data_IF_064728652186
#
_entry.id   IF_064728652186
#
_cell.length_a   1.000
_cell.length_b   1.000
_cell.length_c   1.000
_cell.angle_alpha   90.00
_cell.angle_beta   90.00
_cell.angle_gamma   90.00
#
_symmetry.space_group_name_H-M   'P 1'
#
loop_
_entity.id
_entity.type
_entity.pdbx_description
1 polymer ?
#
# COMPACT_ATOMS: atom_id res chain seq x y z
N UNK A 1 0.65 -5.28 6.08
CA UNK A 1 1.51 -4.95 5.16
C UNK A 1 1.23 -4.67 3.98
N UNK A 2 1.43 -3.87 2.91
CA UNK A 2 0.84 -3.66 1.60
C UNK A 2 1.74 -4.45 0.41
N UNK A 3 3.18 -4.79 0.75
CA UNK A 3 3.32 -6.25 0.24
C UNK A 3 4.13 -6.75 0.93
N UNK A 4 3.95 -8.56 0.23
CA UNK A 4 4.56 -9.34 0.79
C UNK A 4 5.98 -9.24 0.51
N UNK A 5 7.01 -9.52 1.18
CA UNK A 5 8.32 -10.11 0.89
C UNK A 5 8.25 -11.28 -0.39
N UNK A 6 7.49 -12.15 -0.69
CA UNK A 6 7.63 -12.88 -1.61
C UNK A 6 6.90 -12.48 -2.72
N UNK A 7 6.06 -11.58 -2.84
CA UNK A 7 5.53 -10.92 -3.76
C UNK A 7 6.44 -9.77 -4.72
N UNK A 8 7.53 -9.24 -3.68
CA UNK A 8 8.62 -8.32 -4.36
C UNK A 8 9.77 -8.79 -5.59
N UNK A 9 9.87 -8.06 -6.43
CA UNK A 9 10.94 -8.77 -7.20
C UNK A 9 12.21 -8.28 -7.01
N UNK A 10 13.01 -9.54 -6.79
CA UNK A 10 14.19 -10.03 -5.71
C UNK A 10 15.28 -10.59 -6.65
N UNK A 11 15.94 -10.59 -6.59
CA UNK A 11 17.53 -11.89 -6.61
C UNK A 11 17.94 -12.55 -5.29
N UNK A 12 18.26 -13.99 -5.57
CA UNK A 12 18.93 -14.37 -4.49
C UNK A 12 20.12 -14.78 -5.07
N UNK A 13 21.16 -14.85 -4.38
CA UNK A 13 22.40 -14.81 -4.95
C UNK A 13 23.15 -15.51 -3.76
N UNK A 14 24.33 -16.33 -4.08
CA UNK A 14 24.96 -16.84 -3.17
C UNK A 14 26.72 -15.98 -3.04
N UNK A 15 27.05 -15.35 -1.86
CA UNK A 15 28.09 -14.44 -1.88
C UNK A 15 28.69 -14.64 -0.26
N UNK A 16 29.95 -15.56 -0.76
CA UNK A 16 31.21 -15.87 0.25
C UNK A 16 30.39 -16.53 1.24
N UNK A 17 29.73 -17.95 0.33
CA UNK A 17 29.13 -18.63 1.40
C UNK A 17 28.09 -18.25 1.55
N UNK A 18 26.85 -17.35 2.22
CA UNK A 18 26.07 -16.92 2.93
C UNK A 18 25.15 -16.29 1.69
N UNK A 19 23.43 -16.38 1.63
CA UNK A 19 22.56 -15.91 0.75
C UNK A 19 22.37 -14.57 1.06
N UNK A 20 22.20 -13.65 0.05
CA UNK A 20 22.34 -12.39 -0.15
C UNK A 20 20.87 -12.47 -1.20
N UNK A 21 20.02 -11.78 -0.45
CA UNK A 21 18.51 -11.12 -1.21
C UNK A 21 18.96 -9.30 -1.99
N UNK A 22 19.10 -9.40 -3.07
CA UNK A 22 18.55 -7.78 -3.72
C UNK A 22 17.78 -7.86 -4.02
N UNK A 23 16.84 -6.45 -4.00
CA UNK A 23 15.53 -6.32 -4.33
C UNK A 23 15.69 -5.07 -5.57
N UNK A 24 14.80 -5.56 -6.01
CA UNK A 24 14.45 -4.33 -7.53
C UNK A 24 14.20 -3.49 -7.01
N UNK A 25 14.75 -2.00 -7.02
CA UNK A 25 14.03 -0.65 -6.87
C UNK A 25 14.10 -0.21 -8.51
N UNK A 26 12.82 0.54 -8.62
CA UNK A 26 12.77 0.77 -10.32
C UNK A 26 13.75 2.74 -9.82
N UNK A 27 14.30 2.19 -11.10
CA UNK A 27 15.39 3.62 -11.51
C UNK A 27 15.01 4.73 -11.85
N UNK A 28 15.25 6.18 -12.57
CA UNK A 28 15.06 7.04 -12.92
C UNK A 28 14.48 6.34 -14.57
N UNK A 29 13.40 6.91 -15.39
CA UNK A 29 13.45 6.56 -16.67
C UNK A 29 12.69 4.80 -16.65
N UNK A 30 13.20 4.13 -15.79
CA UNK A 30 12.28 2.45 -16.09
C UNK A 30 11.09 2.53 -15.71
N UNK A 31 10.53 1.45 -16.77
CA UNK A 31 9.14 1.36 -16.86
C UNK A 31 8.49 3.10 -16.80
N UNK A 32 8.78 3.84 -17.51
CA UNK A 32 7.92 5.42 -17.77
C UNK A 32 6.86 5.34 -18.56
N UNK A 33 6.98 4.44 -19.55
CA UNK A 33 5.75 4.41 -20.14
C UNK A 33 4.62 3.44 -19.96
N UNK A 34 5.33 2.11 -19.37
CA UNK A 34 3.98 1.05 -18.89
C UNK A 34 3.34 1.51 -17.68
N UNK A 35 4.32 2.32 -16.25
CA UNK A 35 3.45 3.24 -14.97
C UNK A 35 2.40 4.02 -15.81
N UNK A 36 3.10 4.94 -16.71
CA UNK A 36 1.99 6.47 -17.32
C UNK A 36 0.87 5.08 -17.81
N UNK A 37 0.83 4.14 -18.96
CA UNK A 37 -0.02 3.08 -19.67
C UNK A 37 -1.10 2.70 -18.54
N UNK A 38 -0.72 2.41 -17.19
CA UNK A 38 -1.15 1.60 -15.91
C UNK A 38 -2.13 2.58 -15.14
N UNK A 39 -1.41 4.30 -14.93
CA UNK A 39 -2.38 4.83 -14.53
C UNK A 39 -3.30 5.47 -15.21
N UNK A 40 -2.79 5.79 -16.62
CA UNK A 40 -3.91 5.86 -17.44
C UNK A 40 -5.29 4.71 -17.79
N UNK A 41 -4.96 4.19 -17.23
CA UNK A 41 -5.75 2.26 -17.22
C UNK A 41 -6.93 2.61 -15.85
N UNK A 42 -6.22 3.12 -14.99
CA UNK A 42 -7.04 3.22 -14.00
C UNK A 42 -8.12 4.64 -14.09
N UNK A 43 -7.05 5.34 -14.90
CA UNK A 43 -8.51 7.09 -14.71
C UNK A 43 -9.32 6.60 -15.79
N UNK A 44 -9.31 5.74 -16.65
CA UNK A 44 -10.15 5.36 -17.31
C UNK A 44 -11.52 4.70 -16.72
N UNK A 45 -10.74 3.85 -15.59
CA UNK A 45 -11.95 2.52 -14.86
C UNK A 45 -12.57 3.38 -13.91
N UNK A 46 -12.09 5.19 -13.54
CA UNK A 46 -12.97 6.12 -12.75
C UNK A 46 -14.81 5.97 -12.82
N UNK A 47 -15.17 5.79 -11.76
CA UNK A 47 -16.57 5.40 -11.48
C UNK A 47 -17.08 4.01 -12.13
N UNK A 48 -16.44 3.55 -12.60
CA UNK A 48 -16.74 1.85 -13.26
C UNK A 48 -16.76 0.87 -11.62
N UNK A 49 -17.99 0.10 -12.32
CA UNK A 49 -17.44 -1.32 -11.54
C UNK A 49 -16.54 -1.76 -11.24
N UNK A 50 -15.84 -3.07 -10.43
CA UNK A 50 -14.82 -3.56 -9.94
C UNK A 50 -14.85 -4.51 -11.15
N UNK A 51 -15.99 -5.60 -11.29
CA UNK A 51 -15.92 -6.40 -12.72
C UNK A 51 -15.70 -5.92 -13.72
N UNK A 52 -15.65 -4.13 -14.37
CA UNK A 52 -15.05 -3.80 -15.36
C UNK A 52 -13.73 -3.89 -14.85
N UNK A 53 -12.64 -4.20 -14.05
CA UNK A 53 -11.43 -4.16 -13.92
C UNK A 53 -10.87 -5.47 -14.02
N UNK A 54 -10.33 -5.78 -15.74
CA UNK A 54 -9.71 -6.70 -15.52
C UNK A 54 -8.17 -6.70 -15.41
N UNK A 55 -8.21 -7.77 -14.29
CA UNK A 55 -6.30 -8.04 -13.58
C UNK A 55 -5.58 -8.22 -14.54
N UNK A 56 -5.39 -8.86 -15.67
CA UNK A 56 -4.92 -9.85 -16.51
C UNK A 56 -4.34 -8.57 -17.85
N UNK A 57 -5.26 -7.93 -18.26
CA UNK A 57 -4.97 -6.75 -18.61
C UNK A 57 -3.75 -5.46 -18.02
N UNK A 58 -4.20 -5.19 -16.86
CA UNK A 58 -3.56 -4.19 -16.08
C UNK A 58 -2.44 -4.84 -15.84
N UNK A 59 -1.67 -6.13 -15.71
CA UNK A 59 -0.75 -7.06 -15.48
C UNK A 59 0.42 -6.88 -16.65
N UNK A 60 -0.32 -7.31 -17.53
CA UNK A 60 0.09 -7.53 -19.38
C UNK A 60 0.89 -5.61 -19.50
N UNK A 61 0.07 -5.10 -18.96
CA UNK A 61 0.93 -3.30 -19.35
C UNK A 61 2.68 -3.52 -18.72
N UNK A 62 2.85 -4.27 -17.78
CA UNK A 62 4.01 -4.13 -17.10
C UNK A 62 5.25 -5.26 -17.58
N UNK A 63 4.21 -6.46 -17.80
CA UNK A 63 5.07 -7.73 -18.25
C UNK A 63 5.66 -8.61 -17.38
N UNK A 64 6.23 -7.94 -16.39
CA UNK A 64 6.57 -8.87 -15.00
C UNK A 64 5.56 -9.23 -14.01
N UNK A 65 5.09 -9.85 -13.62
CA UNK A 65 4.00 -10.56 -12.84
C UNK A 65 4.23 -9.80 -11.40
N UNK A 66 5.33 -10.17 -10.94
CA UNK A 66 5.56 -9.51 -9.31
C UNK A 66 5.34 -8.07 -9.31
N UNK A 67 6.16 -7.39 -10.45
CA UNK A 67 6.24 -5.70 -10.38
C UNK A 67 4.92 -5.48 -10.58
N UNK A 68 4.16 -6.23 -11.69
CA UNK A 68 2.59 -5.56 -11.82
C UNK A 68 1.94 -5.48 -10.91
N UNK A 69 1.75 -6.89 -10.09
CA UNK A 69 1.44 -6.85 -9.14
C UNK A 69 1.32 -5.48 -7.68
N UNK A 70 2.53 -5.81 -7.47
CA UNK A 70 3.35 -4.97 -6.65
C UNK A 70 2.77 -3.15 -7.31
N UNK A 71 3.23 -2.82 -8.39
CA UNK A 71 3.06 -1.32 -8.67
C UNK A 71 1.33 -1.80 -8.92
N UNK A 72 0.17 -2.23 -9.07
CA UNK A 72 -1.37 -2.37 -9.22
C UNK A 72 -1.27 -1.92 -7.81
N UNK A 73 -1.01 -2.18 -6.20
CA UNK A 73 -1.08 -2.58 -5.05
C UNK A 73 -0.83 -1.28 -4.74
N UNK A 74 0.58 -0.11 -5.55
CA UNK A 74 0.92 0.74 -5.26
C UNK A 74 0.01 2.18 -5.95
N UNK A 75 -0.76 1.64 -6.55
CA UNK A 75 -1.86 2.81 -7.11
C UNK A 75 -3.29 2.57 -5.96
N UNK A 76 -3.41 1.84 -5.43
CA UNK A 76 -4.18 1.65 -3.67
C UNK A 76 -4.21 2.93 -3.13
N UNK A 77 -2.84 3.76 -3.15
CA UNK A 77 -2.77 5.44 -2.68
C UNK A 77 -3.66 5.77 -3.34
N UNK A 78 -3.86 5.55 -4.01
CA UNK A 78 -4.67 6.95 -5.11
C UNK A 78 -6.07 6.41 -5.24
N UNK A 79 -6.58 5.49 -6.10
CA UNK A 79 -7.56 4.95 -5.69
C UNK A 79 -8.10 3.48 -5.14
N UNK A 80 -9.29 3.73 -4.17
CA UNK A 80 -9.87 2.82 -4.00
C UNK A 80 -11.47 2.53 -4.58
N UNK A 81 -11.62 0.94 -4.37
CA UNK A 81 -12.93 0.37 -4.62
C UNK A 81 -14.13 1.07 -3.31
N UNK A 82 -15.14 1.64 -3.88
CA UNK A 82 -15.97 2.18 -2.91
C UNK A 82 -17.37 1.75 -3.12
N UNK A 83 -17.96 0.98 -1.95
CA UNK A 83 -19.40 0.57 -2.23
C UNK A 83 -20.51 1.52 -2.20
N UNK A 84 -20.84 1.79 -3.35
CA UNK A 84 -22.14 2.23 -3.90
C UNK A 84 -23.05 2.40 -2.78
N UNK A 85 -23.75 3.41 -2.35
CA UNK A 85 -24.69 3.85 -1.21
C UNK A 85 -26.15 3.63 -1.64
N UNK A 86 -26.36 2.70 -0.96
CA UNK A 86 -27.82 2.18 -1.25
C UNK A 86 -28.72 3.43 -1.68
N UNK A 87 -29.12 4.47 -0.22
CA UNK A 87 -30.13 5.62 -0.61
C UNK A 87 -30.10 6.10 -2.33
N UNK A 88 -28.40 6.25 -2.45
CA UNK A 88 -28.72 7.20 -3.97
C UNK A 88 -28.89 6.24 -5.18
N UNK A 89 -28.55 4.97 -4.92
CA UNK A 89 -29.22 3.48 -6.19
C UNK A 89 -30.83 3.87 -6.05
N UNK A 90 -31.14 3.74 -4.98
CA UNK A 90 -32.73 3.48 -4.88
C UNK A 90 -33.61 4.67 -5.29
N UNK A 91 -32.88 5.66 -5.16
CA UNK A 91 -33.68 7.24 -5.51
C UNK A 91 -33.49 7.17 -7.14
N UNK A 92 -32.29 6.94 -7.83
CA UNK A 92 -32.20 6.92 -9.27
C UNK A 92 -33.05 5.53 -9.55
N UNK A 93 -33.79 4.52 -9.00
CA UNK A 93 -34.09 3.44 -9.57
C UNK A 93 -35.74 3.99 -10.07
N UNK A 94 -35.91 5.01 -8.97
CA UNK A 94 -37.83 5.42 -8.26
C UNK A 94 -38.66 4.28 -7.32
N UNK A 95 -37.61 3.77 -6.73
CA UNK A 95 -38.44 2.86 -5.89
C UNK A 95 -39.12 3.49 -5.07
N UNK A 96 -40.24 3.03 -3.96
CA UNK A 96 -41.20 3.33 -3.50
C UNK A 96 -40.76 3.37 -1.72
N UNK A 97 -41.61 3.84 -1.11
CA UNK A 97 -41.37 4.20 0.40
C UNK A 97 -41.03 2.40 1.50
N UNK A 98 -41.40 1.92 0.85
CA UNK A 98 -41.37 0.17 1.37
C UNK A 98 -39.68 -0.43 0.82
N UNK A 99 -39.46 0.23 -0.48
CA UNK A 99 -37.82 -0.05 -0.33
C UNK A 99 -37.22 1.08 0.28
N UNK A 100 -37.38 1.83 0.51
CA UNK A 100 -36.53 2.50 1.04
C UNK A 100 -36.49 2.44 2.59
N UNK A 101 -37.68 1.51 3.12
CA UNK A 101 -37.57 1.35 4.41
C UNK A 101 -36.60 0.01 4.83
N UNK A 102 -36.32 -0.75 3.46
CA UNK A 102 -35.44 -1.76 3.01
C UNK A 102 -33.89 -1.46 3.75
N UNK A 103 -33.50 0.04 3.02
CA UNK A 103 -31.88 0.26 3.62
C UNK A 103 -30.82 -0.49 3.03
N UNK A 104 -30.77 -1.32 2.43
CA UNK A 104 -29.81 -2.78 2.12
C UNK A 104 -29.99 -3.96 1.20
N UNK A 105 -28.80 -4.03 0.60
CA UNK A 105 -29.26 -5.44 0.02
C UNK A 105 -29.14 -6.53 1.16
N UNK A 106 -28.34 -6.47 2.20
CA UNK A 106 -28.87 -7.55 2.99
C UNK A 106 -30.68 -8.10 3.12
N UNK A 107 -30.73 -6.79 3.71
CA UNK A 107 -32.51 -6.86 4.21
C UNK A 107 -33.40 -6.94 2.56
N UNK A 108 -32.93 -6.76 1.71
CA UNK A 108 -33.53 -7.30 0.09
C UNK A 108 -33.35 -8.01 0.67
N UNK A 109 -32.31 -8.98 0.24
CA UNK A 109 -32.34 -10.73 0.09
C UNK A 109 -33.07 -11.36 1.49
N UNK A 110 -32.88 -10.36 2.69
CA UNK A 110 -33.86 -11.28 3.73
C UNK A 110 -35.51 -11.68 3.36
N UNK A 111 -35.83 -9.95 2.98
CA UNK A 111 -37.43 -10.02 2.72
C UNK A 111 -37.91 -10.76 1.62
N UNK A 112 -36.63 -10.81 0.48
CA UNK A 112 -37.07 -11.83 -0.61
C UNK A 112 -37.27 -13.74 -0.02
N UNK A 113 -36.02 -13.94 0.83
CA UNK A 113 -36.50 -15.23 1.01
C UNK A 113 -37.31 -15.28 2.08
N UNK A 114 -37.70 -14.41 2.75
CA UNK A 114 -39.48 -14.18 3.95
C UNK A 114 -40.17 -14.63 2.89
N UNK A 115 -40.36 -13.70 1.33
CA UNK A 115 -41.30 -14.26 0.97
C UNK A 115 -41.39 -15.56 0.28
N UNK A 116 -40.16 -16.02 -0.06
CA UNK A 116 -40.22 -17.34 -1.20
C UNK A 116 -40.56 -18.41 0.24
N UNK A 117 -40.34 -18.23 1.43
CA UNK A 117 -40.47 -19.62 2.37
C UNK A 117 -42.30 -19.20 2.56
N UNK A 118 -42.43 -18.55 3.01
CA UNK A 118 -44.16 -17.94 3.11
C UNK A 118 -44.88 -18.74 1.74
N UNK A 119 -44.62 -18.50 0.18
CA UNK A 119 -45.06 -18.35 -1.12
C UNK A 119 -45.09 -20.17 -1.34
N UNK A 120 -43.61 -20.46 -1.35
CA UNK A 120 -43.73 -21.32 -2.00
C UNK A 120 -42.15 -22.33 -1.03
N UNK A 121 -42.44 -22.57 0.34
CA UNK A 121 -41.89 -23.29 1.13
C UNK A 121 -40.75 -23.36 0.68
N UNK A 122 -39.91 -22.60 0.49
CA UNK A 122 -38.83 -22.15 0.61
C UNK A 122 -37.71 -22.97 -0.81
N UNK A 123 -38.36 -23.21 -1.81
CA UNK A 123 -37.76 -23.62 -2.98
C UNK A 123 -38.30 -23.07 -3.85
N UNK A 124 -38.01 -22.40 -4.96
CA UNK A 124 -38.32 -21.97 -6.39
C UNK A 124 -38.13 -23.15 -7.46
N UNK A 125 -38.54 -23.41 -8.25
CA UNK A 125 -38.12 -24.41 -9.77
C UNK A 125 -37.59 -22.71 -10.22
N UNK A 126 -37.20 -23.34 -11.72
CA UNK A 126 -36.53 -21.75 -12.50
C UNK A 126 -37.75 -21.15 -13.25
N UNK A 127 -38.93 -21.92 -13.67
CA UNK A 127 -40.10 -20.75 -13.74
C UNK A 127 -40.84 -20.43 -12.46
N UNK A 128 -40.83 -21.02 -11.58
CA UNK A 128 -41.40 -19.94 -10.54
C UNK A 128 -40.42 -18.61 -9.87
N UNK A 129 -39.18 -19.04 -10.37
CA UNK A 129 -38.30 -17.85 -10.12
C UNK A 129 -38.29 -16.55 -10.42
N UNK A 130 -38.72 -16.31 -12.17
CA UNK A 130 -39.33 -15.40 -12.83
C UNK A 130 -40.25 -14.94 -12.18
N UNK A 131 -41.39 -15.36 -11.63
CA UNK A 131 -42.60 -15.14 -11.49
C UNK A 131 -42.26 -14.47 -10.15
N UNK A 132 -41.60 -14.98 -8.89
CA UNK A 132 -41.15 -14.66 -7.62
C UNK A 132 -40.41 -13.27 -7.61
N UNK A 133 -39.48 -13.29 -8.48
CA UNK A 133 -39.01 -12.31 -8.50
C UNK A 133 -40.10 -10.94 -9.22
N UNK A 134 -40.43 -11.65 -10.17
CA UNK A 134 -41.20 -10.10 -10.86
C UNK A 134 -42.45 -9.37 -9.42
N UNK A 135 -42.78 -10.33 -8.65
CA UNK A 135 -43.99 -10.26 -7.77
C UNK A 135 -42.85 -9.66 -6.96
N UNK A 136 -42.35 -9.70 -6.36
CA UNK A 136 -41.63 -8.79 -5.37
C UNK A 136 -40.56 -7.33 -5.89
N UNK A 137 -40.33 -7.68 -7.15
CA UNK A 137 -40.08 -6.57 -8.28
C UNK A 137 -41.37 -5.42 -7.82
N UNK A 138 -42.44 -6.38 -8.03
CA UNK A 138 -43.34 -5.14 -8.58
C UNK A 138 -44.12 -3.89 -7.02
N UNK A 139 -44.15 -5.15 -5.97
CA UNK A 139 -43.98 -4.65 -4.83
C UNK A 139 -43.07 -3.90 -4.26
N UNK A 140 -42.23 -3.47 -4.46
CA UNK A 140 -41.27 -1.94 -4.27
C UNK A 140 -41.14 -1.17 -5.79
N UNK A 141 -41.77 -1.35 -6.56
CA UNK A 141 -42.11 -0.27 -8.14
C UNK A 141 -40.83 -0.53 -9.12
N UNK A 142 -40.68 -1.63 -8.58
CA UNK A 142 -38.91 -2.01 -9.99
C UNK A 142 -39.33 -2.98 -10.76
N UNK A 143 -38.38 -2.80 -11.90
CA UNK A 143 -38.30 -3.66 -12.50
C UNK A 143 -37.72 -5.07 -11.85
N UNK A 144 -37.83 -6.49 -12.25
CA UNK A 144 -37.00 -7.97 -11.78
C UNK A 144 -35.56 -7.42 -12.08
N UNK A 145 -34.67 -6.96 -13.33
CA UNK A 145 -33.01 -6.59 -13.16
C UNK A 145 -33.54 -5.97 -12.21
N UNK A 146 -33.62 -4.80 -11.85
CA UNK A 146 -32.96 -3.59 -10.53
C UNK A 146 -33.57 -4.21 -9.37
N UNK A 147 -34.41 -5.43 -9.24
CA UNK A 147 -34.23 -5.69 -7.61
C UNK A 147 -33.05 -6.99 -8.18
N UNK A 148 -32.86 -7.83 -8.96
CA UNK A 148 -31.69 -8.33 -9.03
C UNK A 148 -29.99 -7.92 -9.27
N UNK A 149 -30.37 -6.75 -9.48
CA UNK A 149 -29.14 -5.77 -9.38
C UNK A 149 -29.01 -5.22 -7.85
N UNK A 150 -30.09 -4.63 -7.42
CA UNK A 150 -29.80 -4.35 -5.70
C UNK A 150 -29.69 -5.47 -4.76
N UNK A 151 -30.00 -6.94 -4.73
CA UNK A 151 -29.76 -8.10 -4.59
C UNK A 151 -28.18 -8.07 -3.96
N UNK A 152 -27.46 -7.44 -5.16
CA UNK A 152 -25.98 -7.89 -5.27
C UNK A 152 -25.01 -6.68 -4.80
N UNK A 153 -26.03 -5.34 -5.02
CA UNK A 153 -25.16 -3.88 -4.74
C UNK A 153 -24.01 -4.35 -3.86
N UNK A 154 -23.95 -4.83 -2.77
CA UNK A 154 -22.82 -4.72 -1.71
C UNK A 154 -21.69 -5.80 -2.06
N UNK A 155 -21.93 -6.54 -3.15
CA UNK A 155 -20.46 -6.89 -3.67
C UNK A 155 -19.37 -6.36 -4.20
N UNK A 156 -18.30 -6.69 -3.67
CA UNK A 156 -17.13 -6.24 -4.18
C UNK A 156 -16.84 -5.55 -6.01
N UNK A 157 -17.68 -6.70 -6.71
CA UNK A 157 -17.92 -6.83 -7.96
C UNK A 157 -18.59 -5.40 -8.58
N UNK A 158 -19.40 -4.82 -7.77
CA UNK A 158 -20.24 -3.84 -8.02
C UNK A 158 -20.05 -2.28 -7.25
N UNK A 159 -18.34 -2.34 -6.77
CA UNK A 159 -17.53 -1.61 -5.74
C UNK A 159 -17.03 -0.42 -6.76
N UNK A 160 -17.13 1.25 -6.94
CA UNK A 160 -16.89 1.56 -8.02
C UNK A 160 -15.65 1.95 -7.45
N UNK A 161 -15.09 2.42 -8.95
CA UNK A 161 -13.33 2.66 -8.59
C UNK A 161 -13.47 4.77 -8.29
N UNK A 162 -12.90 5.43 -7.37
CA UNK A 162 -12.88 6.24 -6.81
C UNK A 162 -11.57 6.72 -6.51
N UNK A 163 -11.30 7.91 -6.85
CA UNK A 163 -9.67 8.66 -6.56
C UNK A 163 -9.91 9.28 -5.01
N UNK A 164 -9.06 9.61 -4.71
CA UNK A 164 -8.79 9.94 -3.07
C UNK A 164 -8.51 11.50 -3.10
N UNK A 165 -7.36 11.51 -3.99
CA UNK A 165 -6.42 13.15 -4.58
C UNK A 165 -7.86 13.54 -5.55
N UNK A 166 -7.22 15.26 -5.77
CA UNK A 166 -7.83 15.76 -6.94
C UNK A 166 -7.11 15.71 -8.30
N UNK A 167 -5.52 15.01 -8.39
CA UNK A 167 -5.50 14.55 -10.05
C UNK A 167 -4.63 12.96 -9.76
N UNK A 168 -4.42 12.42 -10.64
CA UNK A 168 -3.91 11.36 -11.08
C UNK A 168 -2.33 11.56 -10.08
N UNK A 169 -1.55 10.58 -10.08
CA UNK A 169 -0.27 10.39 -9.76
C UNK A 169 0.58 10.49 -10.78
N UNK A 170 1.49 11.71 -10.52
CA UNK A 170 2.95 11.04 -11.54
C UNK A 170 3.27 9.63 -11.65
N UNK A 171 4.29 9.56 -12.56
CA UNK A 171 4.94 8.38 -12.70
C UNK A 171 5.94 8.35 -11.53
N UNK A 172 7.09 9.26 -11.49
CA UNK A 172 7.88 9.36 -10.21
C UNK A 172 7.14 9.61 -8.91
N UNK A 173 6.05 9.66 -8.72
CA UNK A 173 4.99 9.36 -7.36
C UNK A 173 5.21 7.96 -7.24
N UNK A 174 4.23 7.29 -8.22
CA UNK A 174 4.10 5.70 -7.76
C UNK A 174 5.48 5.17 -7.95
N UNK A 175 6.81 5.13 -8.68
CA UNK A 175 8.17 4.66 -8.59
C UNK A 175 8.52 5.05 -7.14
N UNK A 176 8.52 6.04 -6.32
CA UNK A 176 8.91 6.23 -5.24
C UNK A 176 8.18 5.76 -4.57
N UNK A 177 6.89 5.70 -4.51
CA UNK A 177 6.20 4.68 -3.39
C UNK A 177 5.82 3.45 -3.67
N UNK A 178 6.38 2.90 -5.02
CA UNK A 178 6.61 1.22 -5.03
C UNK A 178 8.32 0.98 -4.42
N UNK A 179 8.82 2.15 -4.60
CA UNK A 179 10.58 1.61 -3.98
C UNK A 179 10.13 1.56 -2.30
N UNK A 180 9.52 2.68 -1.92
CA UNK A 180 9.29 3.08 -0.56
C UNK A 180 8.54 1.35 0.43
N UNK A 181 7.53 1.02 -0.43
CA UNK A 181 7.13 -0.05 -0.20
C UNK A 181 7.83 -1.66 0.12
N UNK A 182 8.70 -1.41 -1.16
CA UNK A 182 9.90 -2.62 -1.35
C UNK A 182 10.94 -2.38 -0.09
N UNK A 183 11.20 -1.46 -0.06
CA UNK A 183 12.17 -1.30 1.37
C UNK A 183 11.54 -1.61 2.48
N UNK A 184 10.31 -1.11 3.07
CA UNK A 184 9.30 -1.55 4.01
C UNK A 184 9.00 -2.60 4.39
N UNK A 185 8.92 -3.32 3.28
CA UNK A 185 8.29 -4.75 3.47
C UNK A 185 9.63 -5.70 3.26
N UNK A 186 10.65 -5.37 3.17
CA UNK A 186 11.76 -6.17 3.27
C UNK A 186 12.61 -6.22 4.76
N UNK A 187 12.73 -5.25 5.32
CA UNK A 187 12.18 -4.14 6.65
C UNK A 187 12.07 -5.40 7.30
N UNK A 188 11.00 -4.87 7.68
CA UNK A 188 9.64 -5.53 8.32
C UNK A 188 9.60 -7.21 8.37
N UNK A 189 10.42 -7.82 7.45
CA UNK A 189 11.39 -9.25 7.59
C UNK A 189 12.34 -9.67 8.15
N UNK A 190 12.75 -8.71 7.90
CA UNK A 190 14.55 -8.42 8.69
C UNK A 190 14.51 -8.58 10.62
N UNK A 191 15.40 -9.87 10.72
CA UNK A 191 15.26 -9.97 12.18
C UNK A 191 16.63 -8.67 12.96
N UNK A 192 17.12 -7.82 12.22
CA UNK A 192 18.07 -7.34 12.29
C UNK A 192 18.13 -5.87 11.00
N UNK A 193 18.37 -4.75 11.71
CA UNK A 193 18.67 -3.40 10.45
C UNK A 193 20.10 -2.86 10.70
N UNK A 194 21.64 -3.22 10.27
CA UNK A 194 22.29 -2.42 10.49
C UNK A 194 22.55 -1.07 10.08
N UNK A 195 22.97 -0.34 10.20
CA UNK A 195 23.41 0.74 9.74
C UNK A 195 24.29 1.06 9.56
N UNK A 196 25.71 1.46 8.59
CA UNK A 196 27.18 2.08 8.67
C UNK A 196 26.57 3.25 8.15
N UNK A 197 26.97 4.34 8.99
CA UNK A 197 27.11 5.74 8.55
C UNK A 197 28.33 6.51 8.82
N UNK A 198 29.26 6.69 7.91
CA UNK A 198 30.45 7.88 7.69
C UNK A 198 30.31 9.37 8.00
N UNK A 199 30.28 9.50 9.33
CA UNK A 199 30.08 10.61 9.82
C UNK A 199 30.70 11.85 9.23
N UNK A 200 31.33 11.73 8.32
CA UNK A 200 32.32 13.07 7.83
C UNK A 200 31.55 12.73 6.27
N UNK A 201 30.93 11.93 5.63
CA UNK A 201 30.49 11.77 4.52
C UNK A 201 28.82 12.24 4.49
N UNK A 202 28.78 12.00 6.02
CA UNK A 202 27.28 12.39 6.07
C UNK A 202 27.06 13.97 6.30
N UNK A 203 28.08 14.68 7.24
CA UNK A 203 27.84 15.97 7.40
C UNK A 203 28.22 17.30 6.13
N UNK A 204 28.95 16.20 5.29
CA UNK A 204 29.38 17.05 3.86
C UNK A 204 28.59 17.47 2.82
N UNK A 205 27.39 16.09 3.31
CA UNK A 205 26.26 16.13 2.32
C UNK A 205 25.43 17.19 2.87
N UNK A 206 25.07 18.07 4.07
CA UNK A 206 24.17 18.78 4.16
C UNK A 206 24.88 20.13 3.34
N UNK A 207 24.18 21.21 2.98
CA UNK A 207 24.29 21.45 2.11
C UNK A 207 24.48 22.53 3.12
N UNK A 208 25.42 23.92 2.95
CA UNK A 208 25.42 25.26 3.99
C UNK A 208 24.36 26.29 3.81
N UNK A 209 23.42 25.94 2.51
CA UNK A 209 22.34 26.59 2.85
C UNK A 209 21.12 26.23 3.02
N UNK A 210 21.27 24.89 4.16
CA UNK A 210 20.32 24.03 4.98
C UNK A 210 20.18 24.28 6.38
N UNK A 211 21.41 24.79 6.51
CA UNK A 211 22.43 24.93 7.98
C UNK A 211 21.64 26.63 7.85
N UNK A 212 21.29 27.92 7.13
CA UNK A 212 20.92 28.98 7.54
C UNK A 212 19.39 28.73 7.92
N UNK A 213 18.43 28.18 7.32
CA UNK A 213 17.14 27.80 7.58
C UNK A 213 16.69 26.60 8.90
N UNK A 214 17.73 25.47 8.88
CA UNK A 214 17.05 24.83 10.25
C UNK A 214 18.51 24.33 11.05
N UNK A 215 18.96 25.04 12.20
CA UNK A 215 20.12 25.05 12.57
C UNK A 215 20.37 23.70 14.01
N UNK A 216 20.03 22.29 12.85
CA UNK A 216 19.51 21.39 13.60
C UNK A 216 20.44 20.14 13.34
N UNK A 217 21.23 20.42 12.66
CA UNK A 217 21.18 18.96 11.63
C UNK A 217 22.76 18.42 11.65
N UNK A 218 23.51 18.09 12.60
CA UNK A 218 24.55 17.65 12.84
C UNK A 218 24.61 15.73 13.12
N UNK A 219 24.94 15.14 13.19
CA UNK A 219 24.85 13.72 13.02
C UNK A 219 24.28 13.59 14.35
N UNK A 220 24.89 13.97 15.29
CA UNK A 220 24.47 13.81 16.61
C UNK A 220 22.93 13.98 16.99
N UNK A 221 22.04 14.97 15.81
CA UNK A 221 20.87 15.06 16.30
C UNK A 221 20.32 14.32 15.54
N UNK A 222 20.72 13.89 14.61
CA UNK A 222 19.81 12.85 13.88
C UNK A 222 19.93 11.70 13.71
N UNK A 223 20.56 10.90 15.30
CA UNK A 223 20.89 9.85 15.86
C UNK A 223 20.18 9.96 16.68
N UNK A 224 19.92 11.29 17.87
CA UNK A 224 19.29 11.34 19.03
C UNK A 224 17.67 11.67 18.54
N UNK A 225 17.26 11.81 17.44
CA UNK A 225 15.76 12.19 16.76
C UNK A 225 15.67 10.25 16.72
N UNK A 226 16.11 9.31 15.52
CA UNK A 226 16.44 8.23 15.92
C UNK A 226 16.21 7.45 16.91
N UNK A 227 16.44 7.82 17.98
CA UNK A 227 16.67 6.87 18.90
C UNK A 227 15.72 7.43 19.68
N UNK A 228 15.36 8.78 19.99
CA UNK A 228 13.99 8.61 20.25
C UNK A 228 12.56 8.52 19.58
N UNK A 229 12.81 8.63 18.63
CA UNK A 229 11.92 7.58 17.26
C UNK A 229 11.98 5.92 17.87
N UNK A 230 12.91 5.35 17.36
CA UNK A 230 12.61 3.78 18.21
C UNK A 230 12.11 3.91 19.87
N UNK A 231 12.48 4.71 20.64
CA UNK A 231 11.85 4.20 22.15
C UNK A 231 10.63 4.51 22.12
N UNK A 232 10.11 5.73 21.32
CA UNK A 232 8.69 6.06 21.23
C UNK A 232 7.98 4.46 20.29
N UNK A 233 8.59 4.37 19.57
CA UNK A 233 7.98 2.90 18.43
C UNK A 233 8.18 1.63 18.92
N UNK A 234 9.02 1.75 20.48
CA UNK A 234 9.06 0.43 21.16
C UNK A 234 10.20 -0.65 20.35
N UNK A 235 11.18 0.09 19.45
CA UNK A 235 12.10 -0.38 18.91
C UNK A 235 13.21 -0.56 19.49
N UNK A 236 13.79 -1.75 19.54
CA UNK A 236 15.35 -1.99 20.47
C UNK A 236 16.26 -1.93 19.29
N UNK A 237 17.09 -1.25 19.60
CA UNK A 237 18.68 -0.57 18.99
C UNK A 237 20.00 -0.55 19.86
N UNK A 238 20.66 -1.04 19.08
CA UNK A 238 22.41 -0.48 19.61
C UNK A 238 23.23 0.36 18.81
N UNK A 239 24.15 1.38 19.47
CA UNK A 239 25.10 2.14 18.98
C UNK A 239 26.89 2.05 19.02
N UNK A 240 27.34 1.65 17.94
CA UNK A 240 28.73 1.24 18.23
C UNK A 240 29.39 2.21 17.61
N UNK A 241 30.14 3.08 17.78
CA UNK A 241 31.32 4.27 17.27
C UNK A 241 32.67 2.90 17.23
N UNK A 242 32.68 3.31 15.85
CA UNK A 242 34.34 2.30 15.78
C UNK A 242 34.90 4.12 15.91
N UNK A 243 35.97 3.55 16.97
CA UNK A 243 36.83 4.49 17.04
C UNK A 243 38.25 4.13 15.65
N UNK A 244 38.49 5.01 15.45
CA UNK A 244 39.98 5.04 14.34
C UNK A 244 40.97 4.35 15.36
N UNK A 245 41.57 3.38 15.60
CA UNK A 245 42.50 2.76 15.88
C UNK A 245 43.63 2.65 14.83
N UNK A 246 44.46 3.55 15.32
CA UNK A 246 45.55 3.95 14.89
C UNK A 246 46.19 5.16 13.64
N UNK A 247 46.64 5.95 14.07
CA UNK A 247 46.97 7.09 13.25
C UNK A 247 48.00 6.32 12.16
N UNK A 248 47.76 6.30 10.98
CA UNK A 248 48.06 6.21 9.71
C UNK A 248 49.50 6.96 9.62
N UNK A 249 50.92 6.71 9.98
CA UNK A 249 52.03 8.03 8.90
C UNK A 249 51.76 8.40 8.20
N UNK A 250 50.68 8.30 7.50
CA UNK A 250 50.44 9.07 6.12
C UNK A 250 48.87 9.97 6.63
N UNK A 251 49.21 11.05 7.09
CA UNK A 251 48.69 12.22 7.02
C UNK A 251 47.02 12.39 7.17
N UNK A 252 46.02 11.34 6.90
CA UNK A 252 44.75 11.72 7.15
C UNK A 252 43.85 10.50 8.81
N UNK A 253 43.41 11.35 9.56
CA UNK A 253 43.09 10.39 10.21
C UNK A 253 41.78 9.67 9.70
N UNK A 254 40.93 8.63 9.80
CA UNK A 254 40.21 7.78 9.50
C UNK A 254 38.39 8.47 9.79
N UNK A 255 37.84 8.46 9.17
CA UNK A 255 36.81 9.20 9.35
C UNK A 255 35.86 8.50 10.54
N UNK A 256 35.31 8.93 11.49
CA UNK A 256 34.73 7.56 12.41
C UNK A 256 33.62 7.18 11.96
N UNK A 257 33.04 5.96 12.05
CA UNK A 257 32.14 5.37 11.06
C UNK A 257 31.10 4.50 12.38
N UNK A 258 29.55 5.20 12.15
CA UNK A 258 28.96 5.06 13.34
C UNK A 258 28.11 3.34 12.64
N UNK A 259 28.20 2.63 13.56
CA UNK A 259 27.48 1.37 13.77
C UNK A 259 25.86 1.61 14.41
N UNK A 260 24.84 1.42 13.88
CA UNK A 260 23.47 1.85 14.31
C UNK A 260 22.78 0.05 13.96
N UNK A 261 22.58 -0.42 15.00
CA UNK A 261 21.75 -1.85 15.14
C UNK A 261 19.97 -1.42 14.80
N UNK A 262 18.92 -1.90 14.65
CA UNK A 262 17.82 -1.83 15.30
C UNK A 262 17.73 -3.40 14.61
N UNK A 263 16.71 -3.71 16.10
CA UNK A 263 16.07 -5.35 15.90
C UNK A 263 14.64 -5.44 15.53
N UNK A 264 15.10 -6.06 14.91
CA UNK A 264 13.54 -6.75 14.05
C UNK A 264 12.23 -7.29 15.40
N UNK A 265 10.97 -7.37 14.72
CA UNK A 265 10.09 -7.93 15.75
C UNK A 265 10.10 -9.33 15.51
N UNK A 266 10.71 -10.08 14.89
CA UNK A 266 11.19 -11.35 15.51
C UNK A 266 12.00 -11.99 16.69
N UNK A 267 12.85 -10.87 17.04
CA UNK A 267 13.67 -11.04 18.34
C UNK A 267 13.04 -11.00 19.43
N UNK A 268 11.76 -9.85 19.24
CA UNK A 268 10.92 -9.67 20.66
C UNK A 268 9.69 -10.33 20.68
N UNK A 269 10.14 -11.48 21.66
CA UNK A 269 9.28 -12.26 22.55
C UNK A 269 7.56 -11.52 23.49
N UNK A 270 7.51 -10.46 22.62
CA UNK A 270 5.65 -10.47 22.97
C UNK A 270 4.93 -9.78 22.10
N UNK A 271 3.87 -9.51 22.45
CA UNK A 271 2.55 -9.70 21.68
C UNK A 271 2.54 -8.77 20.25
N UNK A 272 2.48 -9.69 19.13
CA UNK A 272 3.38 -9.08 18.07
C UNK A 272 2.52 -7.52 17.69
N UNK A 273 0.95 -7.65 17.96
CA UNK A 273 0.02 -6.95 17.24
C UNK A 273 0.32 -5.39 17.52
N UNK A 274 1.06 -4.65 18.52
CA UNK A 274 1.37 -3.23 18.51
C UNK A 274 2.45 -2.61 18.13
N UNK A 275 3.52 -3.88 17.96
CA UNK A 275 4.77 -3.59 17.04
C UNK A 275 4.59 -3.06 15.93
N UNK A 276 4.02 -4.49 15.04
CA UNK A 276 3.63 -4.19 13.55
C UNK A 276 3.02 -3.24 12.90
N UNK A 277 1.87 -2.11 13.82
CA UNK A 277 1.94 -0.53 13.37
C UNK A 277 3.16 0.47 13.71
N UNK A 278 3.97 0.05 14.43
CA UNK A 278 5.11 1.26 14.90
C UNK A 278 6.34 1.04 13.89
N UNK A 279 6.58 -0.17 13.23
CA UNK A 279 7.86 -0.37 12.26
C UNK A 279 7.67 0.22 10.91
N UNK A 280 6.19 0.47 10.28
CA UNK A 280 6.13 1.17 9.20
C UNK A 280 6.53 2.72 9.38
N UNK A 281 6.74 3.42 10.38
CA UNK A 281 6.91 4.75 10.70
C UNK A 281 8.60 4.57 10.66
N UNK A 282 8.85 3.54 11.20
CA UNK A 282 10.55 3.53 12.01
C UNK A 282 11.30 3.46 9.73
N UNK A 283 10.59 2.64 9.32
CA UNK A 283 11.02 2.26 7.66
C UNK A 283 11.12 3.57 6.83
N UNK A 284 9.42 4.38 7.03
CA UNK A 284 9.40 5.18 6.12
C UNK A 284 10.31 6.75 6.95
N UNK A 285 10.68 6.66 7.47
CA UNK A 285 11.94 7.45 8.43
C UNK A 285 13.59 7.57 7.82
N UNK A 286 13.30 5.38 7.49
CA UNK A 286 15.03 4.78 7.09
C UNK A 286 14.80 5.64 5.75
N UNK A 287 13.61 5.06 4.89
CA UNK A 287 13.57 5.75 3.52
C UNK A 287 13.96 7.39 3.22
N UNK A 288 13.30 8.44 4.25
CA UNK A 288 13.62 9.33 4.05
C UNK A 288 15.09 10.21 4.30
N UNK A 289 15.67 9.05 4.73
CA UNK A 289 17.08 9.46 4.90
C UNK A 289 17.51 9.00 3.80
N UNK A 290 17.03 7.15 3.30
CA UNK A 290 18.42 6.92 2.13
C UNK A 290 17.77 7.64 0.72
N UNK A 291 16.21 8.86 0.51
CA UNK A 291 15.97 8.95 -0.71
C UNK A 291 16.63 10.40 -0.67
N UNK A 292 16.89 11.08 0.46
CA UNK A 292 17.72 12.78 0.60
C UNK A 292 19.29 12.37 0.24
N UNK A 293 19.81 11.28 0.12
CA UNK A 293 21.18 10.79 -0.68
C UNK A 293 20.93 10.44 -2.10
N UNK A 294 20.23 10.25 -2.74
CA UNK A 294 19.96 9.55 -3.58
C UNK A 294 19.74 11.03 -5.00
N UNK A 295 19.02 12.01 -4.54
CA UNK A 295 18.96 12.91 -5.24
C UNK A 295 20.08 14.30 -5.14
N UNK A 296 21.05 13.64 -4.56
CA UNK A 296 22.34 14.59 -4.54
C UNK A 296 23.28 14.32 -5.59
N UNK A 297 23.27 12.35 -5.95
CA UNK A 297 24.31 11.80 -6.67
C UNK A 297 23.80 11.73 -8.41
N UNK A 298 22.95 12.42 -8.61
CA UNK A 298 21.96 13.17 -10.37
C UNK A 298 21.91 14.17 -10.29
N UNK A 299 22.22 15.61 -9.75
CA UNK A 299 23.11 16.52 -10.25
C UNK A 299 24.23 17.09 -10.12
#
# INVERSE_FOLDING_TARGET
MRFSLQDIRKSVQRRGGQLAVSLHFLRAGELQEEIARLIAYHERLLGQPQRSFVADEARALIGEYRLAHCLIATLSHWYNWRQREWGGIVAQMGGNEALQAVGSSVQLRLALYTYVNEHYHGFLSAQQRAEALQVVASSYALSSSDLEYLLVLDSEDEAILTRELAGPPTVEDVMALYNQWTFEAALFNASSVHFVIDVMAFNRAESPQSALQNPTAGIGAVIKRLCFLARRLGVYYDLEYEQATQASLTGSAPSPILHLTLYGPQEVTGAPSSMDCAWPVSAAFCWAIVRKRARKNHS
#
